data_IF_808930962360
#
_entry.id   IF_808930962360
#
_cell.length_a   1.000
_cell.length_b   1.000
_cell.length_c   1.000
_cell.angle_alpha   90.00
_cell.angle_beta   90.00
_cell.angle_gamma   90.00
#
_symmetry.space_group_name_H-M   'P 1'
#
loop_
_entity.id
_entity.type
_entity.pdbx_description
1 polymer ?
#
# COMPACT_ATOMS: atom_id res chain seq x y z
N UNK A 1 -4.28 -36.33 15.03
CA UNK A 1 -5.80 -36.22 15.61
C UNK A 1 -5.33 -34.75 16.71
N UNK A 2 -4.51 -34.38 16.53
CA UNK A 2 -3.93 -33.42 17.78
C UNK A 2 -3.91 -32.37 17.28
N UNK A 3 -3.72 -32.03 15.68
CA UNK A 3 -3.64 -30.69 15.02
C UNK A 3 -4.88 -30.13 14.73
N UNK A 4 -6.01 -30.84 14.90
CA UNK A 4 -7.21 -29.76 14.87
C UNK A 4 -7.55 -28.82 16.22
N UNK A 5 -7.47 -29.41 17.43
CA UNK A 5 -7.78 -29.19 18.64
C UNK A 5 -7.00 -27.56 18.69
N UNK A 6 -6.03 -27.83 19.05
CA UNK A 6 -5.11 -26.66 18.76
C UNK A 6 -5.42 -25.72 18.10
N UNK A 7 -6.03 -25.67 16.59
CA UNK A 7 -6.91 -24.87 16.07
C UNK A 7 -8.27 -24.45 16.62
N UNK A 8 -8.67 -25.18 16.88
CA UNK A 8 -10.03 -24.77 17.42
C UNK A 8 -9.91 -24.19 18.34
N UNK A 9 -8.98 -24.27 19.56
CA UNK A 9 -9.08 -23.66 20.52
C UNK A 9 -8.82 -22.49 20.05
N UNK A 10 -7.44 -22.03 19.40
CA UNK A 10 -7.27 -20.58 19.25
C UNK A 10 -8.30 -19.91 18.43
N UNK A 11 -9.30 -20.23 17.87
CA UNK A 11 -10.44 -19.36 16.83
C UNK A 11 -11.36 -19.42 17.91
N UNK A 12 -11.67 -20.08 18.69
CA UNK A 12 -12.39 -19.88 20.18
C UNK A 12 -11.77 -18.62 21.01
N UNK A 13 -10.56 -18.34 20.96
CA UNK A 13 -10.31 -17.64 22.14
C UNK A 13 -10.09 -16.13 21.10
N UNK A 14 -10.09 -16.44 19.81
CA UNK A 14 -9.65 -15.39 19.01
C UNK A 14 -11.43 -14.50 18.78
N UNK A 15 -12.41 -15.53 18.88
CA UNK A 15 -13.60 -15.12 18.60
C UNK A 15 -13.78 -14.27 19.92
N UNK A 16 -13.80 -14.24 20.98
CA UNK A 16 -13.78 -14.35 22.33
C UNK A 16 -13.29 -12.34 22.59
N UNK A 17 -12.12 -12.60 22.13
CA UNK A 17 -11.34 -11.37 22.18
C UNK A 17 -12.03 -10.40 21.06
N UNK A 18 -12.28 -11.00 19.80
CA UNK A 18 -13.29 -10.23 18.92
C UNK A 18 -14.51 -9.44 19.42
N UNK A 19 -14.96 -10.22 20.55
CA UNK A 19 -16.54 -9.67 21.21
C UNK A 19 -15.86 -8.64 21.92
N UNK A 20 -14.69 -8.62 22.89
CA UNK A 20 -14.36 -7.90 23.91
C UNK A 20 -13.81 -6.57 23.33
N UNK A 21 -13.70 -6.40 21.81
CA UNK A 21 -12.91 -5.18 21.05
C UNK A 21 -11.61 -5.54 20.89
N UNK A 22 -10.79 -6.52 21.78
CA UNK A 22 -9.54 -6.70 22.04
C UNK A 22 -8.75 -7.27 20.35
N UNK A 23 -8.85 -6.21 19.25
CA UNK A 23 -8.47 -6.77 17.89
C UNK A 23 -7.34 -7.50 17.78
N UNK A 24 -6.20 -6.58 18.58
CA UNK A 24 -4.51 -6.74 18.33
C UNK A 24 -4.56 -8.42 19.20
N UNK A 25 -5.55 -8.60 20.12
CA UNK A 25 -5.30 -10.00 20.99
C UNK A 25 -5.81 -10.84 19.93
N UNK A 26 -6.92 -10.84 19.59
CA UNK A 26 -7.92 -11.61 18.85
C UNK A 26 -6.80 -12.05 17.46
N UNK A 27 -6.01 -10.97 16.44
CA UNK A 27 -4.82 -11.25 15.58
C UNK A 27 -3.87 -12.07 16.34
N UNK A 28 -3.35 -11.54 17.20
CA UNK A 28 -2.01 -12.60 17.78
C UNK A 28 -2.52 -14.06 18.53
N UNK A 29 -3.57 -14.42 18.62
CA UNK A 29 -4.49 -15.66 19.07
C UNK A 29 -4.52 -16.52 17.79
N UNK A 30 -5.21 -15.65 16.60
CA UNK A 30 -5.38 -15.91 15.43
C UNK A 30 -3.35 -16.67 15.17
N UNK A 31 -2.74 -15.84 14.80
CA UNK A 31 -1.37 -16.12 14.31
C UNK A 31 -0.72 -17.77 15.10
N UNK A 32 -1.20 -17.42 16.16
CA UNK A 32 -0.44 -18.61 16.98
C UNK A 32 -1.46 -20.05 16.76
N UNK A 33 -2.61 -19.79 16.58
CA UNK A 33 -3.49 -21.18 16.29
C UNK A 33 -2.78 -21.68 14.76
N UNK A 34 -2.16 -20.81 14.39
CA UNK A 34 -2.01 -20.58 12.55
C UNK A 34 -0.27 -21.28 12.29
N UNK A 35 0.27 -21.16 13.27
CA UNK A 35 1.72 -21.63 13.83
C UNK A 35 2.99 -20.43 13.54
N UNK A 36 2.15 -19.15 13.25
CA UNK A 36 2.81 -18.14 13.01
C UNK A 36 3.54 -17.54 13.95
N UNK A 37 4.68 -17.10 14.48
CA UNK A 37 5.37 -16.66 15.28
C UNK A 37 5.01 -15.12 15.53
N UNK A 38 4.67 -14.36 16.44
CA UNK A 38 3.82 -13.13 16.23
C UNK A 38 5.10 -12.34 16.18
N UNK A 39 5.54 -11.35 15.11
CA UNK A 39 6.32 -10.30 14.58
C UNK A 39 6.91 -9.71 16.01
N UNK A 40 8.02 -9.76 16.24
CA UNK A 40 8.42 -9.54 17.35
C UNK A 40 8.32 -8.00 17.34
N UNK A 41 8.16 -6.79 18.52
CA UNK A 41 7.92 -5.39 18.41
C UNK A 41 8.96 -4.62 17.67
N UNK A 42 9.56 -4.81 16.94
CA UNK A 42 11.11 -3.61 16.10
C UNK A 42 10.53 -1.85 16.57
N UNK A 43 10.90 -1.49 17.60
CA UNK A 43 10.63 0.08 17.83
C UNK A 43 11.17 0.82 16.36
N UNK A 44 10.09 1.77 15.77
CA UNK A 44 10.99 2.17 14.74
C UNK A 44 11.89 3.08 14.73
N UNK A 45 12.63 3.20 14.42
CA UNK A 45 13.75 4.33 14.47
C UNK A 45 13.76 5.01 14.01
N UNK A 46 13.03 6.59 14.10
CA UNK A 46 13.09 7.67 12.93
C UNK A 46 14.45 8.26 13.08
N UNK A 47 14.52 7.49 11.37
CA UNK A 47 15.51 7.97 10.55
C UNK A 47 15.03 8.74 9.66
N UNK A 48 15.33 10.61 9.80
CA UNK A 48 14.88 11.40 9.03
C UNK A 48 16.37 10.90 7.58
N UNK A 49 16.06 10.48 6.68
CA UNK A 49 16.48 10.43 5.56
C UNK A 49 16.29 11.25 4.46
N UNK A 50 16.55 12.27 4.14
CA UNK A 50 16.76 13.15 2.80
C UNK A 50 16.55 11.87 1.88
N UNK A 51 16.23 11.57 1.41
CA UNK A 51 16.21 10.53 0.34
C UNK A 51 16.43 11.14 -0.70
N UNK A 52 17.79 11.93 -1.50
CA UNK A 52 17.73 12.03 -2.94
C UNK A 52 17.42 10.80 -3.62
N UNK A 53 16.52 10.93 -4.58
CA UNK A 53 15.80 9.79 -5.29
C UNK A 53 16.55 9.22 -6.43
N UNK A 54 17.08 7.84 -5.95
CA UNK A 54 18.03 6.75 -6.81
C UNK A 54 17.05 7.32 -8.38
N UNK A 55 17.67 7.32 -9.43
CA UNK A 55 17.06 6.82 -10.62
C UNK A 55 16.97 5.21 -10.09
N UNK A 56 15.35 5.16 -10.80
CA UNK A 56 15.05 3.91 -9.70
C UNK A 56 15.70 2.45 -10.90
N UNK A 57 16.51 1.74 -9.82
CA UNK A 57 16.71 0.82 -10.58
C UNK A 57 15.75 -0.72 -11.23
N UNK A 58 16.09 -1.12 -11.70
CA UNK A 58 14.86 -2.52 -12.24
C UNK A 58 14.99 -3.34 -11.39
N UNK A 59 13.48 -3.88 -10.96
CA UNK A 59 13.25 -4.78 -9.89
C UNK A 59 13.49 -4.18 -8.00
N UNK A 60 13.19 -3.10 -8.26
CA UNK A 60 12.79 -2.07 -6.98
C UNK A 60 11.63 -1.89 -6.93
N UNK A 61 11.57 -2.16 -5.23
CA UNK A 61 10.52 -1.64 -4.61
C UNK A 61 10.82 -0.14 -3.55
N UNK A 62 10.74 1.05 -4.61
CA UNK A 62 11.54 2.38 -3.59
C UNK A 62 10.07 3.48 -3.47
N UNK A 63 10.72 3.86 -2.50
CA UNK A 63 9.77 4.88 -1.37
C UNK A 63 9.83 6.31 -2.47
N UNK A 64 8.81 7.09 -2.60
CA UNK A 64 8.73 8.28 -3.13
C UNK A 64 7.87 9.13 -2.09
N UNK A 65 7.93 10.76 -2.33
CA UNK A 65 6.55 11.56 -1.80
C UNK A 65 6.41 12.27 -3.16
N UNK A 66 5.13 12.75 -3.08
CA UNK A 66 4.71 13.63 -3.90
C UNK A 66 3.93 14.70 -3.43
N UNK A 67 4.68 16.13 -3.97
CA UNK A 67 3.73 17.33 -3.14
C UNK A 67 2.63 17.61 -4.16
N UNK A 68 1.20 18.15 -3.18
CA UNK A 68 0.80 18.87 -4.40
C UNK A 68 0.02 20.48 -3.45
N UNK A 69 -0.19 21.56 -3.64
CA UNK A 69 -0.89 22.54 -3.09
C UNK A 69 -2.45 22.24 -1.87
N UNK A 70 -2.58 20.54 -2.58
CA UNK A 70 -3.17 20.35 -1.42
C UNK A 70 -2.82 19.32 -0.77
N UNK A 71 -1.48 19.33 -0.19
CA UNK A 71 -0.85 18.16 0.68
C UNK A 71 0.20 17.12 -0.07
N UNK A 72 0.77 16.79 1.04
CA UNK A 72 2.04 15.53 0.22
C UNK A 72 1.47 14.84 0.47
N UNK A 73 1.64 13.30 -0.18
CA UNK A 73 1.26 12.11 0.24
C UNK A 73 2.75 11.22 -0.25
N UNK A 74 3.36 9.99 0.68
CA UNK A 74 4.31 9.40 0.33
C UNK A 74 3.74 8.37 -0.66
N UNK A 75 4.39 7.46 -1.05
CA UNK A 75 4.33 6.52 -2.22
C UNK A 75 5.29 5.38 -1.92
N UNK A 76 4.70 4.49 -2.60
CA UNK A 76 6.12 3.09 -3.33
C UNK A 76 5.56 2.80 -4.77
N UNK A 77 6.79 2.76 -5.08
CA UNK A 77 7.05 2.71 -6.98
C UNK A 77 7.54 1.11 -6.96
N UNK A 78 6.66 -0.15 -7.12
CA UNK A 78 7.61 -1.04 -7.77
C UNK A 78 7.80 -1.05 -9.73
N UNK A 79 9.27 -1.23 -9.87
CA UNK A 79 9.49 -1.23 -10.86
C UNK A 79 10.13 -2.46 -11.12
N UNK A 80 9.44 -3.67 -12.27
CA UNK A 80 10.05 -4.45 -12.64
C UNK A 80 11.37 -4.57 -13.05
N UNK A 81 11.77 -5.62 -13.39
CA UNK A 81 13.61 -6.24 -13.72
C UNK A 81 13.29 -6.16 -15.06
N UNK A 82 12.47 -6.03 -15.82
CA UNK A 82 12.24 -6.07 -17.70
C UNK A 82 11.98 -4.35 -18.00
N UNK A 83 12.29 -3.68 -16.54
CA UNK A 83 12.22 -2.21 -17.07
C UNK A 83 13.34 -1.95 -17.65
N UNK A 84 13.07 -0.63 -18.65
CA UNK A 84 14.69 -0.09 -19.25
C UNK A 84 13.91 1.10 -19.69
N UNK A 85 15.15 2.47 -19.38
CA UNK A 85 14.66 3.42 -20.58
C UNK A 85 14.31 3.60 -21.32
N UNK A 86 13.45 4.16 -21.73
CA UNK A 86 13.48 4.02 -23.57
C UNK A 86 11.80 2.78 -23.84
N UNK A 87 12.07 2.06 -22.84
CA UNK A 87 10.63 0.88 -22.72
C UNK A 87 9.02 1.35 -22.11
N UNK A 88 7.68 1.95 -22.93
CA UNK A 88 6.77 2.27 -22.11
C UNK A 88 5.89 1.09 -21.69
N UNK A 89 6.04 1.07 -20.45
CA UNK A 89 5.29 0.25 -19.24
C UNK A 89 4.06 0.61 -19.01
N UNK A 90 3.35 -0.10 -18.78
CA UNK A 90 1.72 0.01 -18.55
C UNK A 90 2.14 0.27 -17.04
N UNK A 91 1.12 1.44 -16.35
CA UNK A 91 1.02 1.85 -15.20
C UNK A 91 0.14 1.44 -14.23
N UNK A 92 -0.34 0.60 -13.56
CA UNK A 92 -1.00 0.24 -11.95
C UNK A 92 -1.20 1.15 -10.91
N UNK A 93 -1.70 1.69 -10.76
CA UNK A 93 -2.30 2.83 -9.46
C UNK A 93 -3.44 1.80 -8.59
N UNK A 94 -2.20 1.44 -7.56
CA UNK A 94 -2.84 0.97 -6.12
C UNK A 94 -3.81 0.94 -5.00
N UNK A 95 -4.76 1.60 -4.33
CA UNK A 95 -5.32 2.30 -3.42
C UNK A 95 -5.42 1.29 -2.35
N UNK A 96 -4.45 1.85 -1.43
CA UNK A 96 -5.07 0.61 -0.05
C UNK A 96 -5.72 1.04 0.84
N UNK A 97 -6.74 0.21 1.51
CA UNK A 97 -7.81 0.66 2.54
C UNK A 97 -7.37 0.92 3.53
N UNK A 98 -8.08 1.64 4.55
CA UNK A 98 -8.26 1.81 5.65
C UNK A 98 -7.30 1.21 6.98
N UNK A 99 -6.82 1.55 7.84
CA UNK A 99 -5.61 1.23 8.65
C UNK A 99 -4.26 0.59 7.78
N UNK A 100 -4.15 0.02 6.59
CA UNK A 100 -3.04 0.11 5.92
C UNK A 100 -2.32 0.54 5.34
N UNK A 101 -1.35 0.40 4.38
CA UNK A 101 -0.09 1.09 4.38
C UNK A 101 0.27 0.51 3.01
N UNK A 102 1.14 0.80 2.08
CA UNK A 102 1.71 0.39 1.04
C UNK A 102 2.18 -0.98 0.11
N UNK A 103 3.11 -1.04 1.56
CA UNK A 103 3.85 -2.37 2.41
C UNK A 103 2.79 -3.84 2.78
N UNK A 104 1.85 -3.11 3.29
CA UNK A 104 0.73 -4.29 3.39
C UNK A 104 -0.13 -4.55 2.28
N UNK A 105 -0.42 -3.98 1.47
CA UNK A 105 -1.04 -3.81 0.74
C UNK A 105 -0.49 -4.37 -0.78
N UNK A 106 0.60 -3.97 -0.55
CA UNK A 106 1.57 -4.70 -1.89
C UNK A 106 1.85 -6.46 -1.61
N UNK A 107 2.19 -6.67 -0.40
CA UNK A 107 2.14 -8.20 0.13
C UNK A 107 0.64 -8.89 -0.19
N UNK A 108 -0.14 -8.50 0.26
CA UNK A 108 -2.00 -8.54 0.16
C UNK A 108 -2.27 -9.28 -0.73
N UNK A 109 -2.19 -7.98 -2.06
CA UNK A 109 -2.78 -8.35 -3.67
C UNK A 109 -1.63 -9.13 -4.30
N UNK A 110 -0.61 -9.61 -4.05
CA UNK A 110 0.56 -9.75 -4.53
C UNK A 110 0.71 -9.20 -5.76
N UNK A 111 0.45 -7.71 -6.01
CA UNK A 111 0.36 -7.09 -7.07
C UNK A 111 1.55 -7.00 -7.64
N UNK A 112 2.60 -6.83 -6.64
CA UNK A 112 4.52 -6.77 -7.40
C UNK A 112 4.79 -8.22 -8.05
N UNK A 113 4.53 -9.41 -7.51
CA UNK A 113 4.28 -10.35 -8.48
C UNK A 113 3.57 -10.50 -10.15
N UNK A 114 2.44 -10.24 -9.85
CA UNK A 114 1.86 -9.96 -10.93
C UNK A 114 2.50 -9.02 -11.58
N UNK A 115 3.02 -7.88 -11.58
CA UNK A 115 3.53 -6.74 -12.22
C UNK A 115 5.46 -7.30 -13.05
N UNK A 116 5.85 -8.11 -12.15
CA UNK A 116 7.07 -8.65 -12.74
C UNK A 116 6.60 -9.43 -13.92
N UNK A 117 5.75 -10.14 -13.82
CA UNK A 117 5.26 -11.34 -14.96
C UNK A 117 4.78 -10.79 -16.36
N UNK A 118 4.04 -9.53 -15.82
CA UNK A 118 2.82 -8.65 -16.95
C UNK A 118 3.86 -7.09 -17.47
N UNK A 119 4.87 -7.31 -16.75
CA UNK A 119 5.89 -6.09 -17.51
C UNK A 119 5.54 -4.49 -17.12
N UNK A 120 5.10 -4.74 -15.96
CA UNK A 120 4.16 -3.10 -15.56
C UNK A 120 4.42 -2.35 -14.37
N UNK A 121 4.51 -1.15 -14.04
CA UNK A 121 4.78 -0.47 -13.16
C UNK A 121 3.79 -0.34 -12.09
N UNK A 122 3.71 -0.38 -11.00
CA UNK A 122 2.77 -0.37 -9.74
C UNK A 122 3.18 1.14 -8.90
N UNK A 123 2.04 1.80 -8.95
CA UNK A 123 2.43 3.13 -7.55
C UNK A 123 1.60 2.68 -6.84
N UNK A 124 2.02 2.89 -5.60
CA UNK A 124 1.17 2.56 -4.28
C UNK A 124 1.14 4.04 -3.85
N UNK A 125 0.27 4.74 -3.53
CA UNK A 125 0.39 6.07 -2.86
C UNK A 125 -0.33 5.78 -1.63
N UNK A 126 0.21 6.30 -0.37
CA UNK A 126 0.26 6.09 0.72
C UNK A 126 -0.61 7.04 1.39
N UNK A 127 -2.11 7.03 2.28
CA UNK A 127 -2.87 7.91 2.88
C UNK A 127 -1.91 8.09 4.34
N UNK A 128 -1.68 9.20 4.85
CA UNK A 128 -1.24 9.49 6.13
C UNK A 128 -2.37 9.71 7.07
N UNK A 129 -1.58 9.52 8.17
CA UNK A 129 -2.76 9.69 9.75
C UNK A 129 -2.89 10.94 9.66
N UNK A 130 -2.34 11.69 9.82
CA UNK A 130 -2.59 13.36 9.57
C UNK A 130 -3.53 13.71 8.23
N UNK A 131 -3.75 13.26 7.32
CA UNK A 131 -4.96 13.30 6.27
C UNK A 131 -6.05 12.60 7.12
N UNK A 132 -5.96 11.34 7.41
CA UNK A 132 -7.41 10.55 7.92
C UNK A 132 -6.48 9.49 9.15
N UNK A 133 -6.96 9.40 10.39
CA UNK A 133 -6.25 9.12 11.58
C UNK A 133 -6.69 7.31 11.17
N UNK A 134 -7.29 6.76 10.70
CA UNK A 134 -7.34 5.79 9.81
C UNK A 134 -7.08 5.01 8.72
N UNK A 135 -6.44 6.12 7.94
CA UNK A 135 -5.49 6.02 7.18
C UNK A 135 -6.63 5.98 5.73
N UNK A 136 -8.47 5.70 5.88
CA UNK A 136 -9.11 5.96 4.98
C UNK A 136 -8.61 7.16 3.81
N UNK A 137 -9.17 6.84 2.81
CA UNK A 137 -9.00 7.65 1.61
C UNK A 137 -10.47 8.68 1.90
N UNK A 138 -10.47 10.19 1.86
CA UNK A 138 -11.01 11.17 2.26
C UNK A 138 -12.82 11.01 1.19
N UNK A 139 -12.89 9.90 0.67
CA UNK A 139 -14.11 10.03 -0.57
C UNK A 139 -15.21 10.44 0.16
N UNK A 140 -15.73 10.33 1.08
CA UNK A 140 -16.71 10.68 2.09
C UNK A 140 -17.29 12.32 1.34
N UNK A 141 -15.72 12.91 1.56
CA UNK A 141 -15.88 14.32 1.55
C UNK A 141 -16.33 15.19 0.04
N UNK A 142 -16.88 16.10 0.25
CA UNK A 142 -17.17 16.91 -1.07
C UNK A 142 -16.02 17.65 -1.79
N UNK A 143 -15.09 17.96 -0.93
CA UNK A 143 -14.21 18.58 -1.74
C UNK A 143 -12.85 17.37 -2.20
N UNK A 144 -12.99 16.13 -1.74
CA UNK A 144 -12.08 15.05 -2.18
C UNK A 144 -13.03 14.13 -3.17
N UNK A 145 -14.79 15.03 -3.74
CA UNK A 145 -15.08 13.99 -4.80
C UNK A 145 -15.27 15.29 -6.63
N UNK A 146 -14.39 15.75 -6.24
CA UNK A 146 -14.15 16.63 -7.57
C UNK A 146 -12.84 16.25 -8.06
N UNK A 147 -13.08 16.60 -9.28
CA UNK A 147 -11.85 16.53 -10.29
C UNK A 147 -10.72 17.87 -10.19
N UNK A 148 -9.62 17.41 -10.07
CA UNK A 148 -8.54 18.48 -10.05
C UNK A 148 -8.39 19.57 -8.41
N UNK A 149 -9.64 18.22 -7.41
CA UNK A 149 -9.12 18.98 -5.76
C UNK A 149 -8.94 18.07 -5.04
N UNK A 150 -8.47 17.84 -3.72
CA UNK A 150 -8.54 17.36 -2.46
C UNK A 150 -7.51 15.90 -3.04
N UNK A 151 -7.41 14.74 -2.60
CA UNK A 151 -6.93 13.43 -3.12
C UNK A 151 -7.11 13.14 -3.76
N UNK A 152 -7.57 13.24 -5.48
CA UNK A 152 -7.76 12.78 -6.92
C UNK A 152 -6.90 13.35 -7.53
N UNK A 153 -6.82 15.08 -6.93
CA UNK A 153 -5.63 15.78 -7.45
C UNK A 153 -4.08 15.44 -7.75
N UNK A 154 -4.20 15.13 -5.69
CA UNK A 154 -2.74 14.36 -5.71
C UNK A 154 -2.10 13.23 -5.99
N UNK A 155 -3.31 12.27 -6.25
CA UNK A 155 -2.98 10.41 -6.87
C UNK A 155 -2.72 10.98 -8.11
N UNK A 156 -3.38 11.81 -8.77
CA UNK A 156 -3.64 12.22 -10.73
C UNK A 156 -2.32 13.14 -10.93
N UNK A 157 -1.79 14.04 -9.87
CA UNK A 157 -0.68 14.77 -10.19
C UNK A 157 0.69 13.93 -10.03
N UNK A 158 0.64 12.60 -8.86
CA UNK A 158 1.26 11.75 -8.37
C UNK A 158 1.79 10.50 -9.75
N UNK A 159 0.63 10.52 -10.17
CA UNK A 159 0.50 9.56 -11.43
C UNK A 159 1.11 10.07 -12.18
N UNK A 160 0.38 11.50 -12.86
CA UNK A 160 1.26 11.79 -13.85
C UNK A 160 3.24 12.41 -13.75
N UNK A 161 3.62 12.43 -12.45
CA UNK A 161 4.91 12.79 -12.42
C UNK A 161 6.00 11.27 -12.15
N UNK A 162 5.06 10.12 -12.04
CA UNK A 162 5.78 8.80 -11.97
C UNK A 162 6.07 8.32 -13.81
N UNK A 163 4.63 8.66 -14.69
CA UNK A 163 4.58 8.33 -16.38
C UNK A 163 5.78 9.03 -16.92
N UNK A 164 5.68 10.17 -16.31
CA UNK A 164 6.79 11.51 -17.20
C UNK A 164 8.57 10.94 -16.86
N UNK A 165 8.56 10.33 -15.37
CA UNK A 165 9.88 10.40 -14.48
C UNK A 165 10.18 8.71 -15.41
N UNK A 166 9.23 8.07 -15.62
CA UNK A 166 9.76 6.37 -15.90
C UNK A 166 9.65 6.05 -17.07
N UNK A 167 8.84 7.10 -18.38
CA UNK A 167 8.27 7.46 -19.58
C UNK A 167 7.29 6.18 -19.67
N UNK A 168 6.20 5.78 -19.07
CA UNK A 168 5.16 5.30 -18.89
C UNK A 168 4.25 5.27 -20.10
N UNK A 169 3.61 4.49 -20.74
CA UNK A 169 2.80 4.51 -21.35
C UNK A 169 1.35 5.19 -20.76
N UNK A 170 1.19 6.60 -21.40
CA UNK A 170 -0.10 7.35 -20.70
C UNK A 170 -1.18 6.97 -21.11
N UNK A 171 -1.27 5.75 -22.21
CA UNK A 171 -2.54 5.03 -23.06
C UNK A 171 -2.93 3.95 -22.07
N UNK A 172 -1.94 3.59 -20.79
CA UNK A 172 -2.23 2.41 -20.30
C UNK A 172 -1.69 2.81 -19.04
N UNK A 173 -2.94 3.77 -17.97
CA UNK A 173 -3.00 3.72 -16.76
C UNK A 173 -4.32 3.27 -16.04
N UNK A 174 -3.84 2.52 -15.48
CA UNK A 174 -5.21 1.52 -14.62
C UNK A 174 -5.42 2.02 -13.22
N UNK A 175 -5.95 2.16 -12.45
CA UNK A 175 -6.34 2.03 -11.26
C UNK A 175 -7.16 1.29 -10.10
N UNK A 176 -6.94 0.97 -9.29
CA UNK A 176 -7.54 -0.44 -8.45
C UNK A 176 -7.75 -0.33 -7.24
N UNK A 177 -8.11 -0.05 -6.30
CA UNK A 177 -8.49 -0.27 -4.85
C UNK A 177 -9.63 -1.21 -4.14
N UNK A 178 -9.10 -1.36 -2.99
CA UNK A 178 -9.73 -2.52 -1.70
C UNK A 178 -10.20 -1.94 -0.78
N UNK A 179 -11.82 -1.82 -0.26
CA UNK A 179 -12.07 -1.37 0.83
C UNK A 179 -12.67 0.09 0.81
N UNK A 180 -11.75 1.33 1.80
CA UNK A 180 -12.46 2.99 1.53
C UNK A 180 -10.94 3.20 0.67
N UNK A 181 -10.66 3.09 -0.38
CA UNK A 181 -9.94 3.51 -1.44
C UNK A 181 -10.43 5.19 -2.11
#
# INVERSE_FOLDING_TARGET
MAMNDSLAIGLLEATQLTRAGRLAEATAAIQRALGQQPASKAKPRARQETIETPKGTAGGFIAGSYTHQHGTRPYKLYIPTSYSAGKALPLVVMLHGCTQNPDDFAVGTQMNTIAEERHCLVLYPAQTKTANQSRCWNWFTRAHQRRDKGEPAIIAGMTREVLKRYGADTRKVYVAGLSAP
#
